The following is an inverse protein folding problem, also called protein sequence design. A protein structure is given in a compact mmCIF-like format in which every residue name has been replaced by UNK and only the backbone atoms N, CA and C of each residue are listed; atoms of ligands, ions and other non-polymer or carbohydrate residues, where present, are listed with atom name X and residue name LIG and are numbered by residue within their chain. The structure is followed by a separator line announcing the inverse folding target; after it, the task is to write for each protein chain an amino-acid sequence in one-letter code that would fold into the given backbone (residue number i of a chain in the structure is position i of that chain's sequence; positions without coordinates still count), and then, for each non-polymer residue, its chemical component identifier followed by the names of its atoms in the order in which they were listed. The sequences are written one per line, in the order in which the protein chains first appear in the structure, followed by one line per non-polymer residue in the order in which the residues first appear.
data_IF_319157192810
#
_entry.id   IF_319157192810
#
_cell.length_a   1.000
_cell.length_b   1.000
_cell.length_c   1.000
_cell.angle_alpha   90.00
_cell.angle_beta   90.00
_cell.angle_gamma   90.00
#
_symmetry.space_group_name_H-M   'P 1'
#
loop_
_entity.id
_entity.type
_entity.pdbx_description
1 polymer ?
#
# COMPACT_ATOMS: atom_id res chain seq x y z
N UNK A 1 32.06 -44.21 9.54
CA UNK A 1 32.49 -43.05 9.68
C UNK A 1 31.88 -41.79 9.03
N UNK A 2 31.03 -42.26 8.24
CA UNK A 2 29.65 -41.44 7.12
C UNK A 2 28.53 -41.04 7.67
N UNK A 3 27.73 -40.91 9.00
CA UNK A 3 26.49 -40.55 9.84
C UNK A 3 27.22 -39.09 10.64
N UNK A 4 28.36 -39.32 11.56
CA UNK A 4 28.97 -38.46 12.01
C UNK A 4 29.21 -36.96 11.77
N UNK A 5 29.57 -37.04 10.00
CA UNK A 5 30.38 -35.73 9.30
C UNK A 5 28.80 -35.39 8.96
N UNK A 6 27.77 -35.94 8.51
CA UNK A 6 26.20 -35.41 8.36
C UNK A 6 25.46 -34.16 9.43
N UNK A 7 25.65 -35.07 10.71
CA UNK A 7 25.00 -34.07 11.93
C UNK A 7 26.11 -33.00 12.02
N UNK A 8 27.21 -32.69 11.70
CA UNK A 8 28.09 -31.79 12.16
C UNK A 8 27.88 -30.29 11.36
N UNK A 9 27.24 -30.79 10.17
CA UNK A 9 27.04 -29.65 9.01
C UNK A 9 26.16 -28.71 9.63
N UNK A 10 24.82 -29.25 10.79
CA UNK A 10 23.74 -28.67 10.67
C UNK A 10 24.23 -27.23 11.79
N UNK A 11 25.16 -26.41 11.10
CA UNK A 11 25.01 -25.14 11.62
C UNK A 11 23.71 -24.67 12.67
N UNK A 12 23.82 -24.89 13.69
CA UNK A 12 22.82 -23.89 14.65
C UNK A 12 22.37 -22.75 13.67
N UNK A 13 21.30 -22.83 13.07
CA UNK A 13 20.66 -21.81 12.21
C UNK A 13 21.01 -19.90 13.30
N UNK A 14 21.53 -19.05 13.25
CA UNK A 14 21.70 -18.06 14.09
C UNK A 14 20.24 -17.57 14.48
N UNK A 15 20.08 -17.90 15.82
CA UNK A 15 18.72 -17.05 16.39
C UNK A 15 18.88 -15.28 16.17
N UNK A 16 17.53 -15.73 15.40
CA UNK A 16 17.14 -13.96 15.16
C UNK A 16 17.50 -12.81 16.09
N UNK A 17 18.52 -11.53 15.98
CA UNK A 17 19.33 -10.92 16.84
C UNK A 17 18.19 -10.22 17.61
N UNK A 18 17.47 -10.02 18.63
CA UNK A 18 16.87 -8.88 19.05
C UNK A 18 16.47 -7.62 18.95
N UNK A 19 18.29 -6.96 18.45
CA UNK A 19 18.38 -5.66 17.38
C UNK A 19 17.35 -5.92 15.67
N UNK A 20 17.11 -6.99 15.90
CA UNK A 20 16.31 -6.99 14.28
C UNK A 20 14.94 -6.11 14.19
N UNK A 21 14.10 -6.53 15.85
CA UNK A 21 12.87 -5.98 15.98
C UNK A 21 13.47 -4.56 16.67
N UNK A 22 14.34 -3.91 16.64
CA UNK A 22 14.35 -2.73 16.66
C UNK A 22 14.56 -1.92 15.63
N UNK A 23 15.37 -2.77 14.77
CA UNK A 23 14.94 -2.38 13.19
C UNK A 23 13.91 -2.61 12.30
N UNK A 24 13.35 -3.34 12.82
CA UNK A 24 11.94 -3.71 12.06
C UNK A 24 10.78 -2.54 12.84
N UNK A 25 11.02 -1.78 14.13
CA UNK A 25 10.43 -1.02 14.61
C UNK A 25 10.79 0.40 13.84
N UNK A 26 12.20 1.15 13.50
CA UNK A 26 12.46 2.09 12.57
C UNK A 26 11.83 1.90 11.33
N UNK A 27 11.59 0.65 10.75
CA UNK A 27 11.37 0.53 9.33
C UNK A 27 9.96 0.55 9.44
N UNK A 28 8.80 0.24 10.45
CA UNK A 28 7.44 0.43 10.64
C UNK A 28 6.69 2.07 10.69
N UNK A 29 7.93 2.84 11.45
CA UNK A 29 7.66 4.05 11.72
C UNK A 29 7.53 4.65 10.75
N UNK A 30 8.95 4.61 9.72
CA UNK A 30 9.26 4.81 8.20
C UNK A 30 8.03 4.65 7.28
N UNK A 31 7.86 3.36 7.20
CA UNK A 31 6.57 3.51 6.68
C UNK A 31 4.91 3.74 6.78
N UNK A 32 5.02 4.01 8.07
CA UNK A 32 3.87 4.43 8.69
C UNK A 32 3.61 5.87 8.56
N UNK A 33 4.68 6.76 8.78
CA UNK A 33 4.76 8.33 8.20
C UNK A 33 4.39 8.75 6.79
N UNK A 34 5.02 7.59 5.74
CA UNK A 34 4.55 8.03 4.48
C UNK A 34 3.04 7.42 4.41
N UNK A 35 2.48 6.54 5.19
CA UNK A 35 1.08 6.37 4.66
C UNK A 35 0.77 7.31 5.52
N UNK A 36 0.83 7.75 7.06
CA UNK A 36 0.20 9.33 6.90
C UNK A 36 -0.24 9.70 6.36
N UNK A 37 1.00 10.66 5.53
CA UNK A 37 1.06 11.22 4.06
C UNK A 37 0.37 11.11 2.98
N UNK A 38 0.17 9.93 2.59
CA UNK A 38 -0.47 9.24 1.20
C UNK A 38 -2.17 9.40 1.29
N UNK A 39 -2.17 9.08 3.20
CA UNK A 39 -3.80 9.30 3.20
C UNK A 39 -4.38 10.08 4.00
N UNK A 40 -3.63 11.43 3.94
CA UNK A 40 -3.94 12.52 4.88
C UNK A 40 -4.89 13.34 3.87
N UNK A 41 -5.02 13.13 2.40
CA UNK A 41 -5.66 14.35 1.70
C UNK A 41 -7.12 14.00 1.67
N UNK A 42 -7.46 12.83 1.36
CA UNK A 42 -9.19 12.34 1.51
C UNK A 42 -10.19 13.18 2.75
N UNK A 43 -9.84 12.99 3.78
CA UNK A 43 -10.24 13.27 4.95
C UNK A 43 -10.60 14.83 5.21
N UNK A 44 -9.70 15.96 4.30
CA UNK A 44 -9.71 17.03 4.42
C UNK A 44 -9.75 17.80 2.83
N UNK A 45 -10.25 16.97 2.12
CA UNK A 45 -10.41 17.21 0.57
C UNK A 45 -11.15 18.42 0.47
N UNK A 46 -12.14 18.43 0.83
CA UNK A 46 -13.33 19.61 0.82
C UNK A 46 -12.99 20.69 1.16
N UNK A 47 -11.85 21.08 2.29
CA UNK A 47 -11.16 22.04 2.94
C UNK A 47 -10.12 22.60 1.66
N UNK A 48 -9.42 21.31 1.07
CA UNK A 48 -8.32 22.34 0.12
C UNK A 48 -9.28 22.53 -1.01
N UNK A 49 -10.78 22.18 -1.30
CA UNK A 49 -10.94 22.29 -2.62
C UNK A 49 -11.67 23.64 -2.26
N UNK A 50 -12.51 23.78 -1.00
CA UNK A 50 -12.95 25.66 -0.38
C UNK A 50 -11.58 26.49 -0.70
N UNK A 51 -10.27 25.77 -0.11
CA UNK A 51 -9.39 26.75 0.19
C UNK A 51 -8.38 27.41 -1.03
N UNK A 52 -8.98 26.74 -2.07
CA UNK A 52 -7.99 26.64 -3.84
C UNK A 52 -8.75 26.89 -4.67
N UNK A 53 -10.14 27.08 -4.79
CA UNK A 53 -11.72 27.03 -5.40
C UNK A 53 -11.45 25.55 -6.16
N UNK A 54 -10.83 24.55 -5.94
CA UNK A 54 -10.74 23.33 -6.98
C UNK A 54 -11.86 22.30 -6.77
N UNK A 55 -12.05 21.49 -8.00
CA UNK A 55 -13.05 20.44 -8.20
C UNK A 55 -13.24 18.97 -7.50
N UNK A 56 -13.70 18.10 -7.73
CA UNK A 56 -13.45 17.04 -6.96
C UNK A 56 -12.29 16.15 -8.63
N UNK A 57 -11.88 16.93 -9.67
CA UNK A 57 -11.24 16.02 -10.57
C UNK A 57 -9.89 16.76 -9.97
N UNK A 58 -9.17 17.96 -9.85
CA UNK A 58 -7.82 18.12 -9.80
C UNK A 58 -7.54 17.67 -8.44
N UNK A 59 -8.63 18.12 -7.72
CA UNK A 59 -8.31 17.06 -6.07
C UNK A 59 -7.87 15.71 -6.04
N UNK A 60 -8.58 14.39 -7.08
CA UNK A 60 -8.53 13.04 -7.31
C UNK A 60 -6.95 13.17 -7.84
N UNK A 61 -6.41 14.38 -9.05
CA UNK A 61 -5.14 13.87 -9.49
C UNK A 61 -4.69 14.50 -8.49
N UNK A 62 -4.50 15.39 -7.66
CA UNK A 62 -3.68 15.70 -6.62
C UNK A 62 -3.40 14.43 -5.76
N UNK A 63 -4.11 13.42 -5.11
CA UNK A 63 -4.11 12.23 -5.45
C UNK A 63 -3.27 11.02 -5.66
N UNK A 64 -3.57 11.51 -7.07
CA UNK A 64 -2.64 10.16 -8.00
C UNK A 64 -1.39 10.81 -7.81
N UNK A 65 -1.42 11.77 -8.23
CA UNK A 65 0.34 12.20 -8.41
C UNK A 65 1.14 12.04 -7.49
N UNK A 66 0.78 11.33 -6.32
CA UNK A 66 1.20 10.70 -5.10
C UNK A 66 1.93 9.60 -5.94
N UNK A 67 0.80 8.45 -6.16
CA UNK A 67 1.05 7.21 -6.42
C UNK A 67 2.30 6.76 -8.26
N UNK A 68 2.05 8.25 -9.08
CA UNK A 68 2.45 8.11 -10.24
C UNK A 68 4.36 8.01 -10.15
N UNK A 69 4.92 8.57 -9.08
CA UNK A 69 6.27 7.94 -8.29
C UNK A 69 6.64 6.53 -8.21
N UNK A 70 5.43 5.82 -7.31
CA UNK A 70 5.61 4.98 -7.05
C UNK A 70 5.73 4.15 -7.87
N UNK A 71 5.06 4.08 -9.22
CA UNK A 71 5.19 3.67 -10.58
C UNK A 71 6.53 4.07 -11.05
N UNK A 72 7.01 4.99 -11.28
CA UNK A 72 8.22 5.78 -11.90
C UNK A 72 9.52 5.21 -11.54
N UNK A 73 9.69 4.91 -10.23
CA UNK A 73 10.94 4.19 -9.42
C UNK A 73 10.52 2.93 -9.07
N UNK A 74 9.60 2.48 -9.31
CA UNK A 74 9.70 0.62 -8.90
C UNK A 74 10.68 0.22 -9.70
N UNK A 75 11.37 0.54 -10.44
CA UNK A 75 12.77 -0.19 -11.32
C UNK A 75 13.90 0.72 -10.59
N UNK A 76 14.22 2.18 -11.06
CA UNK A 76 14.95 2.56 -10.27
C UNK A 76 15.39 2.36 -9.04
N UNK A 77 14.57 2.19 -8.08
CA UNK A 77 14.69 2.10 -6.67
C UNK A 77 15.06 0.84 -6.41
N UNK A 78 15.27 0.30 -7.12
CA UNK A 78 16.26 -1.67 -6.60
C UNK A 78 18.11 -1.05 -7.21
N UNK A 79 17.86 -0.21 -8.13
CA UNK A 79 19.09 0.37 -8.33
C UNK A 79 19.76 1.35 -7.24
N UNK A 80 19.14 2.94 -6.68
CA UNK A 80 19.28 3.73 -5.78
C UNK A 80 19.53 2.59 -4.46
N UNK A 81 19.05 1.76 -4.63
CA UNK A 81 19.26 0.59 -2.83
C UNK A 81 19.75 0.18 -3.06
N UNK A 82 20.93 -0.38 -4.68
CA UNK A 82 21.80 -0.91 -4.52
C UNK A 82 23.28 -0.28 -4.51
N UNK A 83 23.15 0.72 -5.27
CA UNK A 83 23.98 2.12 -5.13
C UNK A 83 24.31 2.63 -3.50
N UNK A 84 23.04 3.17 -2.98
CA UNK A 84 23.28 3.70 -1.69
C UNK A 84 22.98 2.86 -0.41
N UNK A 85 23.01 1.80 -0.56
CA UNK A 85 22.49 0.87 0.09
C UNK A 85 21.01 1.53 1.10
N UNK A 86 20.71 0.51 1.76
CA UNK A 86 19.55 0.57 2.69
C UNK A 86 19.56 1.77 3.80
N UNK A 87 20.13 1.69 4.60
CA UNK A 87 20.18 3.07 5.48
C UNK A 87 19.53 4.21 4.61
N UNK A 88 20.86 4.57 3.82
CA UNK A 88 20.70 5.81 2.98
C UNK A 88 19.37 5.98 1.78
N UNK A 89 19.11 4.95 1.04
CA UNK A 89 17.86 4.76 1.06
C UNK A 89 16.11 4.91 1.61
N UNK A 90 16.56 4.53 3.00
CA UNK A 90 15.41 5.25 3.73
C UNK A 90 15.56 6.13 4.26
N UNK A 91 17.04 6.98 4.54
CA UNK A 91 16.85 8.35 5.12
C UNK A 91 16.40 9.17 3.67
N UNK A 92 16.24 8.86 2.50
CA UNK A 92 16.22 9.88 1.70
C UNK A 92 14.78 9.69 1.34
N UNK A 93 14.30 8.32 1.58
CA UNK A 93 12.75 8.03 1.49
C UNK A 93 11.96 8.97 2.52
N UNK A 94 12.41 8.87 3.80
CA UNK A 94 11.35 9.64 4.90
C UNK A 94 11.80 11.20 4.92
N UNK A 95 13.12 11.17 4.29
CA UNK A 95 13.57 12.51 4.26
C UNK A 95 12.62 13.55 3.01
N UNK A 96 12.71 12.94 1.46
CA UNK A 96 11.95 13.62 0.75
C UNK A 96 9.84 13.78 1.19
N UNK A 97 9.73 12.63 1.97
CA UNK A 97 8.43 12.72 2.35
C UNK A 97 8.19 13.80 3.82
N UNK A 98 9.18 14.28 4.65
CA UNK A 98 9.45 15.61 5.32
C UNK A 98 9.48 16.89 4.44
N UNK A 99 10.33 16.47 3.29
CA UNK A 99 10.41 17.73 2.95
C UNK A 99 9.21 18.09 1.72
N UNK A 100 8.79 16.86 1.26
CA UNK A 100 7.32 17.47 0.89
C UNK A 100 6.13 17.76 1.13
N UNK A 101 6.07 17.11 2.78
CA UNK A 101 4.81 17.18 3.07
C UNK A 101 5.21 19.00 4.07
N UNK A 102 6.25 19.38 4.31
CA UNK A 102 6.62 20.75 4.76
C UNK A 102 6.08 21.80 3.04
N UNK A 103 6.84 21.64 2.33
CA UNK A 103 6.67 22.04 1.08
C UNK A 103 4.72 22.23 0.57
N UNK A 104 3.80 21.21 1.06
CA UNK A 104 2.90 21.30 0.72
C UNK A 104 1.97 21.79 1.66
N UNK A 105 2.77 22.00 2.86
CA UNK A 105 2.19 23.03 4.20
C UNK A 105 1.57 24.80 3.93
N UNK A 106 3.22 24.74 3.05
CA UNK A 106 3.18 26.32 2.93
C UNK A 106 2.69 26.52 1.58
N UNK A 107 2.18 25.52 0.90
CA UNK A 107 1.33 25.80 -0.34
C UNK A 107 0.51 27.10 0.02
N UNK A 108 0.76 27.94 -0.79
CA UNK A 108 -0.21 29.09 -1.07
C UNK A 108 -0.75 29.30 -2.30
N UNK A 109 -0.14 28.43 -3.43
CA UNK A 109 -1.25 27.73 -4.96
C UNK A 109 -1.31 26.37 -4.74
N UNK A 110 -2.22 26.26 -5.51
CA UNK A 110 -2.45 24.38 -6.15
C UNK A 110 -1.34 23.36 -6.53
N UNK A 111 -0.62 24.24 -7.61
CA UNK A 111 0.32 23.91 -7.89
C UNK A 111 1.31 23.37 -7.02
N UNK A 112 1.95 24.35 -5.73
CA UNK A 112 3.16 23.95 -5.47
C UNK A 112 2.39 23.09 -3.88
N UNK A 113 1.23 22.84 -4.19
CA UNK A 113 0.76 21.82 -3.08
C UNK A 113 0.79 20.33 -4.03
N UNK A 114 1.07 20.21 -5.43
CA UNK A 114 1.32 19.71 -6.26
C UNK A 114 2.57 18.99 -6.23
N UNK A 115 3.29 19.98 -6.52
CA UNK A 115 4.83 19.34 -5.92
C UNK A 115 5.17 18.92 -4.78
N UNK A 116 4.36 19.47 -3.89
CA UNK A 116 4.93 18.88 -2.48
C UNK A 116 4.25 17.36 -2.58
N UNK A 117 3.31 16.93 -2.93
CA UNK A 117 2.73 15.50 -3.12
C UNK A 117 3.64 14.93 -4.11
N UNK A 118 4.27 15.50 -5.08
CA UNK A 118 5.03 14.55 -6.54
C UNK A 118 6.20 14.44 -5.69
N UNK A 119 6.87 15.09 -4.26
CA UNK A 119 8.08 14.85 -3.49
C UNK A 119 7.61 13.82 -2.29
N UNK A 120 6.82 13.79 -1.76
CA UNK A 120 6.41 12.57 -0.80
C UNK A 120 6.39 11.33 -1.51
N UNK A 121 5.60 11.87 -2.89
CA UNK A 121 5.54 10.09 -3.46
C UNK A 121 7.08 9.50 -4.12
N UNK A 122 7.83 10.30 -3.90
CA UNK A 122 8.80 9.51 -4.25
C UNK A 122 9.67 8.88 -2.76
N UNK A 123 9.14 9.72 -1.73
CA UNK A 123 10.03 9.06 -0.50
C UNK A 123 9.45 7.50 -0.25
N UNK A 124 7.74 7.53 -0.39
CA UNK A 124 7.00 6.37 -0.51
C UNK A 124 7.32 5.29 -1.19
N UNK A 125 7.68 5.50 -2.92
CA UNK A 125 7.78 4.79 -3.43
C UNK A 125 9.40 3.95 -3.44
N UNK A 126 10.35 4.46 -2.65
CA UNK A 126 11.75 4.19 -2.24
C UNK A 126 11.82 3.55 -0.76
N UNK A 127 10.75 3.95 -0.31
CA UNK A 127 10.93 3.13 1.16
C UNK A 127 9.92 1.74 1.51
N UNK A 128 8.93 1.09 0.39
CA UNK A 128 8.41 0.21 -0.45
C UNK A 128 9.12 -0.63 -0.56
N UNK A 129 9.89 -0.38 -1.49
CA UNK A 129 11.18 -1.43 -1.74
C UNK A 129 12.48 -1.44 -0.32
N UNK A 130 13.20 -0.54 0.21
CA UNK A 130 13.64 -0.52 1.13
C UNK A 130 13.48 -1.28 2.21
N UNK A 131 12.48 -1.18 2.90
CA UNK A 131 11.47 -2.04 3.67
C UNK A 131 11.46 -3.53 3.91
N UNK A 132 10.77 -4.07 2.82
CA UNK A 132 11.07 -5.37 2.35
C UNK A 132 12.33 -6.16 2.20
N UNK A 133 13.42 -5.30 1.42
CA UNK A 133 14.76 -5.84 1.69
C UNK A 133 15.21 -5.96 2.75
N UNK A 134 15.20 -4.73 3.63
CA UNK A 134 15.95 -4.27 5.06
C UNK A 134 15.51 -6.00 6.04
N UNK A 135 14.14 -6.19 5.62
CA UNK A 135 13.15 -7.11 6.44
C UNK A 135 14.28 -8.73 6.35
N UNK A 136 14.27 -8.79 4.72
CA UNK A 136 15.00 -9.99 4.41
C UNK A 136 16.25 -9.91 5.03
N UNK A 137 16.55 -8.97 4.75
CA UNK A 137 18.31 -9.41 5.57
C UNK A 137 18.75 -9.51 7.00
N UNK A 138 17.35 -9.22 7.60
CA UNK A 138 17.77 -8.71 9.10
C UNK A 138 16.71 -10.59 9.68
N UNK A 139 16.12 -10.83 9.14
CA UNK A 139 15.23 -12.20 9.47
C UNK A 139 15.34 -13.64 8.62
N UNK A 140 15.28 -14.44 9.19
CA UNK A 140 16.00 -15.59 8.12
C UNK A 140 14.48 -16.17 7.78
N UNK A 141 14.72 -16.52 6.47
CA UNK A 141 13.72 -17.37 5.95
C UNK A 141 12.55 -17.36 6.03
N UNK A 142 12.75 -18.52 7.21
CA UNK A 142 11.40 -19.69 7.88
C UNK A 142 11.06 -18.79 8.90
N UNK A 143 11.39 -17.67 9.35
CA UNK A 143 10.61 -16.65 10.15
C UNK A 143 10.64 -15.14 9.88
N UNK A 144 10.48 -14.86 8.30
CA UNK A 144 10.31 -13.74 7.80
C UNK A 144 8.59 -13.58 7.70
N UNK A 145 7.52 -14.46 8.04
CA UNK A 145 6.55 -13.87 7.56
C UNK A 145 5.95 -13.24 8.80
N UNK A 146 6.17 -13.21 9.84
CA UNK A 146 5.51 -12.08 10.80
C UNK A 146 6.14 -10.75 11.14
N UNK A 147 7.45 -10.51 10.97
CA UNK A 147 8.11 -9.03 10.88
C UNK A 147 7.77 -8.52 9.18
N UNK A 148 6.77 -9.29 8.17
CA UNK A 148 6.51 -8.90 7.15
C UNK A 148 5.36 -8.63 7.09
N UNK A 149 4.61 -9.05 7.71
CA UNK A 149 3.10 -9.48 8.80
C UNK A 149 3.29 -7.39 9.52
N UNK A 150 3.68 -7.45 10.16
CA UNK A 150 3.87 -6.18 11.27
C UNK A 150 4.14 -4.97 10.45
N UNK A 151 5.20 -5.63 9.56
CA UNK A 151 5.42 -3.98 8.94
C UNK A 151 4.27 -3.59 7.87
N UNK A 152 3.71 -4.71 7.59
CA UNK A 152 2.66 -4.10 6.39
C UNK A 152 1.24 -3.55 7.15
N UNK A 153 0.86 -4.40 8.15
CA UNK A 153 0.28 -3.58 8.64
C UNK A 153 0.36 -2.09 8.95
N UNK A 154 1.52 -1.03 8.80
CA UNK A 154 1.77 -0.11 8.81
C UNK A 154 0.79 0.62 8.05
N UNK A 155 0.28 0.02 6.56
CA UNK A 155 -0.38 0.83 5.54
C UNK A 155 -2.08 0.85 6.09
N UNK A 156 -2.19 0.05 6.50
CA UNK A 156 -3.78 0.12 7.11
C UNK A 156 -4.15 0.95 8.33
N UNK A 157 -3.00 0.85 9.60
CA UNK A 157 -3.33 1.58 10.71
C UNK A 157 -2.87 3.20 10.42
N UNK A 158 -1.95 3.12 9.35
CA UNK A 158 -1.37 4.55 8.86
C UNK A 158 -3.37 5.46 8.08
N UNK A 159 -3.27 4.52 7.38
CA UNK A 159 -5.14 4.77 7.10
C UNK A 159 -5.80 5.37 7.75
N UNK A 160 -5.87 4.27 8.81
CA UNK A 160 -7.43 4.66 9.77
C UNK A 160 -7.24 5.50 10.79
N UNK A 161 -5.70 5.87 10.97
CA UNK A 161 -5.05 7.44 12.06
C UNK A 161 -5.59 8.57 11.72
N UNK A 162 -5.22 8.41 9.83
CA UNK A 162 -5.70 9.60 9.22
C UNK A 162 -7.00 9.70 9.40
N UNK A 163 -7.72 8.91 8.80
CA UNK A 163 -9.31 9.50 8.82
C UNK A 163 -9.87 9.56 10.02
N UNK A 164 -8.92 9.13 11.18
CA UNK A 164 -9.62 9.30 12.64
C UNK A 164 -9.92 10.93 13.04
N UNK A 165 -7.78 11.39 12.79
CA UNK A 165 -7.10 12.53 13.34
C UNK A 165 -7.21 13.96 12.48
N UNK A 166 -7.18 13.38 11.05
CA UNK A 166 -7.11 14.19 10.12
C UNK A 166 -8.40 15.04 9.47
N UNK A 167 -9.41 15.26 9.90
CA UNK A 167 -10.57 15.83 9.83
C UNK A 167 -10.70 16.96 11.27
N UNK A 168 -10.36 16.33 12.16
CA UNK A 168 -10.67 17.42 13.42
C UNK A 168 -9.38 18.10 13.30
N UNK A 169 -7.83 17.72 13.05
CA UNK A 169 -6.80 19.10 12.92
C UNK A 169 -7.41 20.00 12.01
N UNK A 170 -7.24 19.67 10.70
CA UNK A 170 -7.99 20.46 9.54
C UNK A 170 -9.15 21.16 10.01
N UNK A 171 -10.60 21.19 10.65
CA UNK A 171 -11.35 21.80 10.86
C UNK A 171 -10.79 22.58 12.10
N UNK A 172 -10.23 22.24 13.07
CA UNK A 172 -9.91 23.09 14.34
C UNK A 172 -8.78 23.98 13.71
N UNK A 173 -7.78 23.97 12.91
CA UNK A 173 -6.35 24.72 12.71
C UNK A 173 -6.15 25.08 11.74
N UNK A 174 -7.15 24.24 10.56
CA UNK A 174 -6.90 24.99 9.04
C UNK A 174 -6.53 23.47 8.57
N UNK A 175 -6.43 23.19 7.39
CA UNK A 175 -6.04 22.10 6.28
C UNK A 175 -4.46 21.99 6.60
N UNK A 176 -3.73 23.12 6.42
CA UNK A 176 -2.08 23.44 6.35
C UNK A 176 -1.58 22.44 7.60
N UNK A 177 -2.20 22.45 8.80
CA UNK A 177 -1.90 21.56 10.07
C UNK A 177 -1.76 20.26 9.86
N UNK A 178 -2.68 19.59 8.84
CA UNK A 178 -2.41 18.38 9.11
C UNK A 178 -1.10 18.21 7.67
N UNK A 179 -1.18 18.65 7.13
CA UNK A 179 0.33 18.84 6.15
C UNK A 179 1.53 18.96 7.22
N UNK A 180 1.68 19.68 8.45
CA UNK A 180 2.74 20.22 9.52
C UNK A 180 2.73 19.21 10.26
N UNK A 181 1.83 18.53 10.63
CA UNK A 181 1.41 17.22 11.40
C UNK A 181 2.07 16.08 11.01
N UNK A 182 1.85 15.87 9.68
CA UNK A 182 2.52 15.16 8.79
C UNK A 182 3.89 14.94 8.71
N UNK A 183 4.57 16.40 8.47
CA UNK A 183 5.84 16.89 7.99
C UNK A 183 6.70 16.24 9.67
N UNK A 184 6.32 16.91 10.51
CA UNK A 184 6.39 16.80 11.94
C UNK A 184 6.84 15.44 12.45
N UNK A 185 5.55 14.34 11.96
CA UNK A 185 5.50 12.45 12.30
C UNK A 185 6.68 12.30 11.77
N UNK A 186 7.08 12.40 10.15
CA UNK A 186 8.25 12.35 9.24
C UNK A 186 9.34 12.79 9.66
N UNK A 187 10.09 13.64 10.42
CA UNK A 187 10.83 14.66 10.64
C UNK A 187 11.47 13.48 12.19
N UNK A 188 10.53 13.22 13.12
CA UNK A 188 10.61 12.48 14.00
C UNK A 188 10.89 10.65 13.73
N UNK A 189 9.94 10.56 12.48
CA UNK A 189 10.56 9.05 12.01
C UNK A 189 11.77 8.65 11.60
N UNK A 190 12.51 10.00 11.09
CA UNK A 190 13.32 10.51 9.87
C UNK A 190 14.53 10.22 11.21
N UNK A 191 14.49 11.13 12.57
CA UNK A 191 15.39 10.74 13.31
C UNK A 191 15.73 9.34 14.08
N UNK A 192 14.04 8.86 14.59
CA UNK A 192 14.37 7.50 14.46
C UNK A 192 15.13 6.36 13.96
N UNK A 193 14.72 6.51 12.64
CA UNK A 193 15.31 5.45 11.47
C UNK A 193 16.85 6.23 11.19
N UNK A 194 17.26 7.18 11.59
CA UNK A 194 18.66 7.86 11.65
C UNK A 194 19.66 6.81 12.34
N UNK A 195 18.62 7.30 13.78
CA UNK A 195 19.36 6.74 15.23
C UNK A 195 19.51 5.00 15.24
N UNK A 196 18.14 4.36 14.94
CA UNK A 196 18.22 3.00 15.41
C UNK A 196 18.56 2.31 14.22
N UNK A 197 18.36 2.73 13.11
CA UNK A 197 18.77 2.04 11.90
C UNK A 197 20.08 1.84 11.40
N UNK A 198 20.64 0.23 11.63
CA UNK A 198 21.89 0.04 11.13
C UNK A 198 21.84 -1.16 10.41
N UNK A 199 23.00 -1.50 9.54
CA UNK A 199 23.11 -2.79 8.62
C UNK A 199 23.91 -3.54 9.67
N UNK A 200 23.12 -5.18 9.38
CA UNK A 200 23.45 -6.02 10.20
C UNK A 200 25.35 -6.60 10.18
N UNK A 201 25.38 -6.59 11.24
CA UNK A 201 27.05 -7.92 11.18
C UNK A 201 27.31 -8.85 10.62
N UNK A 202 27.94 -9.26 9.76
CA UNK A 202 28.30 -10.45 8.98
C UNK A 202 27.70 -11.45 9.84
N UNK A 203 27.77 -11.47 11.24
CA UNK A 203 27.00 -12.56 11.97
C UNK A 203 25.34 -12.69 11.99
N UNK A 204 24.78 -11.65 11.69
CA UNK A 204 23.63 -11.13 11.82
C UNK A 204 22.91 -11.27 10.79
N UNK A 205 23.45 -11.48 9.71
CA UNK A 205 23.35 -11.40 8.44
C UNK A 205 22.43 -12.30 7.92
N UNK A 206 21.22 -12.61 7.29
CA UNK A 206 20.34 -14.07 6.61
C UNK A 206 19.91 -13.51 5.49
N UNK A 207 20.33 -12.78 4.88
CA UNK A 207 20.53 -12.88 3.15
C UNK A 207 21.06 -13.95 3.05
N UNK A 208 20.64 -14.90 1.67
CA UNK A 208 21.77 -15.73 1.44
C UNK A 208 22.69 -14.81 0.78
N UNK A 209 23.99 -15.03 0.74
CA UNK A 209 25.05 -14.61 -0.19
C UNK A 209 24.68 -14.43 -1.43
N UNK A 210 24.68 -13.31 -1.54
CA UNK A 210 24.59 -13.13 -3.35
C UNK A 210 25.10 -14.55 -4.03
N UNK A 211 24.56 -15.04 -4.94
CA UNK A 211 25.36 -16.65 -5.12
C UNK A 211 26.46 -16.34 -5.46
N UNK A 212 27.15 -16.53 -4.40
CA UNK A 212 29.04 -17.01 -4.81
C UNK A 212 28.39 -17.75 -5.09
N UNK A 213 28.60 -18.29 -6.65
CA UNK A 213 29.01 -19.16 -7.85
C UNK A 213 27.72 -20.02 -7.54
N UNK A 214 26.92 -20.29 -7.37
CA UNK A 214 25.62 -21.21 -7.31
C UNK A 214 25.38 -21.03 -9.26
N UNK A 215 26.53 -22.14 -9.86
CA UNK A 215 26.19 -22.61 -10.90
C UNK A 215 26.04 -21.80 -11.86
N UNK A 216 26.94 -21.21 -13.29
CA UNK A 216 26.66 -20.51 -14.08
C UNK A 216 25.72 -20.13 -14.93
N UNK A 217 24.31 -20.11 -14.30
CA UNK A 217 23.13 -20.07 -15.12
C UNK A 217 23.41 -18.30 -15.09
N UNK A 218 23.08 -17.84 -16.23
CA UNK A 218 23.12 -16.75 -16.44
C UNK A 218 21.81 -15.73 -15.35
N UNK A 219 21.81 -14.87 -14.98
CA UNK A 219 20.38 -14.41 -14.41
C UNK A 219 19.70 -13.96 -15.17
N UNK A 220 18.36 -14.73 -15.21
CA UNK A 220 17.48 -14.79 -15.95
C UNK A 220 17.23 -13.18 -16.65
N UNK A 221 17.06 -13.35 -18.06
CA UNK A 221 17.36 -11.76 -18.60
C UNK A 221 15.89 -11.27 -18.42
N UNK A 222 15.90 -9.82 -17.87
CA UNK A 222 14.85 -9.53 -17.76
C UNK A 222 13.68 -9.50 -19.00
N UNK A 223 13.90 -9.55 -20.23
CA UNK A 223 12.89 -10.15 -20.99
C UNK A 223 12.59 -11.29 -21.09
N UNK A 224 13.17 -12.40 -20.40
CA UNK A 224 12.62 -13.73 -19.78
C UNK A 224 11.21 -13.49 -18.90
N UNK A 225 11.31 -12.79 -17.89
CA UNK A 225 11.06 -12.56 -17.09
C UNK A 225 9.88 -12.01 -17.31
N UNK A 226 9.68 -10.80 -17.78
CA UNK A 226 8.76 -9.77 -18.72
C UNK A 226 7.95 -10.96 -19.28
N UNK A 227 8.16 -11.82 -20.48
CA UNK A 227 7.56 -13.06 -21.08
C UNK A 227 6.75 -13.31 -20.38
N UNK A 228 6.87 -13.68 -19.26
CA UNK A 228 5.75 -14.22 -18.48
C UNK A 228 4.30 -13.57 -18.07
N UNK A 229 3.51 -14.21 -19.28
CA UNK A 229 1.78 -13.65 -19.22
C UNK A 229 1.48 -13.63 -17.76
N UNK A 230 2.11 -14.54 -17.14
CA UNK A 230 0.75 -15.03 -15.65
C UNK A 230 1.04 -13.88 -14.78
N UNK A 231 2.54 -13.36 -14.68
CA UNK A 231 2.87 -11.85 -14.12
C UNK A 231 2.00 -10.80 -14.65
N UNK A 232 2.14 -10.63 -15.85
CA UNK A 232 1.14 -9.17 -16.52
C UNK A 232 -0.15 -9.83 -15.88
N UNK A 233 -0.89 -11.14 -16.17
CA UNK A 233 -2.34 -10.94 -15.42
C UNK A 233 -2.59 -10.91 -13.97
N UNK A 234 -1.14 -11.12 -12.85
CA UNK A 234 -1.34 -10.33 -11.29
C UNK A 234 -0.90 -9.19 -11.85
N UNK A 235 -0.37 -8.74 -12.30
CA UNK A 235 -0.37 -7.38 -12.44
C UNK A 235 -1.87 -6.41 -12.52
N UNK A 236 -2.35 -6.65 -13.85
CA UNK A 236 -3.80 -6.49 -14.11
C UNK A 236 -4.80 -6.65 -13.20
N UNK A 237 -4.95 -7.58 -12.58
CA UNK A 237 -5.49 -8.48 -11.65
C UNK A 237 -5.47 -7.18 -10.29
N UNK A 238 -4.01 -7.03 -9.73
CA UNK A 238 -3.80 -6.23 -8.35
C UNK A 238 -4.01 -4.88 -8.54
N UNK A 239 -3.83 -4.17 -10.35
CA UNK A 239 -4.18 -3.17 -10.41
C UNK A 239 -6.11 -2.90 -10.59
N UNK A 240 -6.85 -3.35 -11.29
CA UNK A 240 -8.12 -3.69 -10.95
C UNK A 240 -8.32 -3.15 -9.25
N UNK A 241 -7.59 -3.73 -8.63
CA UNK A 241 -7.79 -3.96 -6.74
C UNK A 241 -7.63 -2.66 -6.41
N UNK A 242 -6.49 -2.05 -7.05
CA UNK A 242 -6.17 -1.10 -6.00
C UNK A 242 -7.10 0.12 -6.78
N UNK A 243 -7.55 0.30 -7.85
CA UNK A 243 -7.85 1.68 -8.66
C UNK A 243 -9.45 1.34 -7.88
N UNK A 244 -10.35 0.52 -7.75
CA UNK A 244 -11.32 0.52 -7.29
C UNK A 244 -11.37 0.59 -5.60
N UNK A 245 -10.22 -0.17 -5.19
CA UNK A 245 -10.26 0.42 -3.56
C UNK A 245 -9.55 1.98 -2.99
N UNK A 246 -8.63 2.31 -4.13
CA UNK A 246 -8.28 3.63 -4.10
C UNK A 246 -9.42 5.03 -4.43
N UNK A 247 -10.12 4.48 -5.31
CA UNK A 247 -11.49 5.15 -6.09
C UNK A 247 -11.77 5.45 -4.43
N UNK A 248 -12.85 4.09 -3.84
CA UNK A 248 -13.49 4.60 -2.60
C UNK A 248 -12.69 4.93 -1.74
N UNK A 249 -11.87 4.54 -1.21
CA UNK A 249 -10.93 5.38 0.39
C UNK A 249 -10.96 6.87 0.23
N UNK A 250 -10.65 7.52 -1.25
CA UNK A 250 -10.27 8.82 -1.66
C UNK A 250 -11.72 9.94 -1.46
N UNK A 251 -12.66 9.05 -2.18
CA UNK A 251 -14.07 9.60 -2.09
C UNK A 251 -14.99 9.31 -1.41
N UNK A 252 -14.93 8.27 -0.55
CA UNK A 252 -16.29 8.00 -0.04
C UNK A 252 -16.52 9.43 1.62
N UNK A 253 -15.36 9.77 1.98
CA UNK A 253 -15.22 10.73 3.28
C UNK A 253 -15.81 12.03 2.66
N UNK A 254 -15.87 12.43 1.01
CA UNK A 254 -16.53 14.17 0.60
C UNK A 254 -18.02 13.27 0.21
N UNK A 255 -17.99 11.88 -0.20
CA UNK A 255 -19.52 11.61 -0.19
C UNK A 255 -20.48 11.55 1.13
N UNK A 256 -19.88 10.87 2.21
CA UNK A 256 -20.25 10.78 3.38
C UNK A 256 -20.86 12.29 3.51
N UNK A 257 -19.61 13.47 3.69
CA UNK A 257 -20.27 15.16 4.18
C UNK A 257 -21.05 15.09 3.11
N UNK A 258 -20.85 15.68 1.55
CA UNK A 258 -21.71 16.44 1.33
C UNK A 258 -22.90 15.75 0.57
N UNK A 259 -22.88 14.54 0.48
CA UNK A 259 -24.62 13.85 -0.29
C UNK A 259 -25.17 13.55 1.56
N UNK A 260 -24.59 12.57 1.99
CA UNK A 260 -25.05 11.92 3.24
C UNK A 260 -25.55 13.04 4.48
N UNK A 261 -24.43 13.95 4.82
CA UNK A 261 -24.52 15.17 5.95
C UNK A 261 -23.99 14.54 7.05
N UNK A 262 -23.25 13.76 6.78
CA UNK A 262 -22.17 13.42 7.77
C UNK A 262 -21.08 14.52 8.69
N UNK A 263 -20.95 14.74 9.31
CA UNK A 263 -19.96 15.45 10.19
C UNK A 263 -18.56 15.01 9.60
N UNK A 264 -18.00 16.06 9.81
CA UNK A 264 -16.52 16.07 9.39
C UNK A 264 -15.66 15.57 11.22
N UNK A 265 -16.19 15.96 12.04
CA UNK A 265 -15.55 15.63 12.94
C UNK A 265 -16.39 14.87 14.51
N UNK A 266 -15.84 14.76 15.35
CA UNK A 266 -16.39 14.12 16.63
C UNK A 266 -17.28 14.88 17.12
N UNK A 267 -18.54 15.05 17.04
CA UNK A 267 -19.53 15.98 17.87
C UNK A 267 -19.79 15.12 19.42
N UNK A 268 -20.07 15.74 20.82
CA UNK A 268 -20.84 15.01 21.39
C UNK A 268 -21.86 14.37 21.01
N UNK A 269 -21.92 13.01 21.33
CA UNK A 269 -23.36 12.30 20.65
C UNK A 269 -23.35 11.70 19.35
N UNK A 270 -22.37 11.99 18.31
CA UNK A 270 -22.17 11.68 17.14
C UNK A 270 -21.08 10.55 17.14
N UNK A 271 -21.58 9.12 17.34
CA UNK A 271 -20.53 8.21 17.37
C UNK A 271 -20.10 7.87 15.67
N UNK A 272 -20.52 8.78 14.46
CA UNK A 272 -20.12 7.94 13.39
C UNK A 272 -19.86 9.72 12.29
N UNK A 273 -18.55 9.94 12.21
CA UNK A 273 -18.18 10.91 11.08
C UNK A 273 -18.23 10.37 9.91
N UNK A 274 -17.91 11.33 9.07
CA UNK A 274 -17.39 10.69 7.28
C UNK A 274 -15.95 9.71 7.41
N UNK A 275 -14.96 10.49 8.12
CA UNK A 275 -13.84 9.49 8.03
C UNK A 275 -13.39 8.25 9.07
N UNK A 276 -14.55 8.29 10.28
CA UNK A 276 -14.84 7.18 11.19
C UNK A 276 -15.23 6.03 10.15
N UNK A 277 -16.62 6.33 9.34
CA UNK A 277 -17.19 5.17 8.72
C UNK A 277 -16.09 5.15 7.21
N UNK A 278 -15.64 5.84 6.98
CA UNK A 278 -14.49 5.36 5.89
C UNK A 278 -13.53 4.46 6.19
N UNK A 279 -13.08 4.56 7.56
CA UNK A 279 -12.17 4.06 8.39
C UNK A 279 -12.55 2.79 8.44
N UNK A 280 -13.45 2.33 8.41
CA UNK A 280 -14.46 0.86 8.72
C UNK A 280 -13.60 -0.26 7.70
N UNK A 281 -13.22 0.11 6.30
CA UNK A 281 -13.07 -0.13 5.44
C UNK A 281 -11.70 -0.77 5.57
N UNK A 282 -10.61 -0.44 5.89
CA UNK A 282 -9.24 -0.62 6.47
C UNK A 282 -9.14 -1.69 7.90
N UNK A 283 -10.09 -0.97 8.71
CA UNK A 283 -9.88 -1.54 9.87
C UNK A 283 -10.46 -2.79 9.33
N UNK A 284 -11.76 -3.00 8.96
CA UNK A 284 -12.09 -5.13 8.46
C UNK A 284 -11.26 -5.48 7.73
N UNK A 285 -10.42 -4.60 6.76
CA UNK A 285 -9.13 -4.99 6.05
C UNK A 285 -7.99 -5.93 6.47
N UNK A 286 -7.39 -5.10 7.50
CA UNK A 286 -6.64 -5.70 8.70
C UNK A 286 -6.79 -6.98 9.07
N UNK A 287 -8.06 -7.36 9.59
CA UNK A 287 -8.62 -8.73 10.06
C UNK A 287 -8.88 -9.70 9.10
N UNK A 288 -9.39 -9.46 7.85
CA UNK A 288 -9.30 -10.30 6.40
C UNK A 288 -8.52 -10.52 5.81
N UNK A 289 -7.53 -9.55 5.24
CA UNK A 289 -6.32 -10.11 4.76
C UNK A 289 -5.60 -11.52 5.65
N UNK A 290 -5.15 -11.03 6.34
CA UNK A 290 -4.41 -12.45 7.09
C UNK A 290 -5.19 -13.65 7.31
N UNK A 291 -6.26 -13.41 7.12
CA UNK A 291 -7.15 -14.69 7.34
C UNK A 291 -7.33 -14.67 5.98
N UNK A 292 -7.81 -14.35 4.92
CA UNK A 292 -8.00 -14.92 3.80
C UNK A 292 -6.53 -15.44 3.52
N UNK A 293 -5.42 -15.02 3.47
CA UNK A 293 -3.97 -15.44 3.26
C UNK A 293 -4.07 -16.90 3.49
N UNK A 294 -4.32 -16.54 5.18
CA UNK A 294 -4.03 -18.24 6.08
C UNK A 294 -5.13 -19.48 5.42
N UNK A 295 -5.94 -18.75 4.97
CA UNK A 295 -7.43 -19.95 4.22
C UNK A 295 -6.63 -20.50 2.83
N UNK A 296 -5.89 -19.21 2.34
CA UNK A 296 -5.55 -19.58 0.89
C UNK A 296 -4.40 -20.35 0.88
N UNK A 297 -3.42 -20.57 1.77
CA UNK A 297 -2.96 -21.57 1.92
C UNK A 297 -2.93 -22.73 2.52
N UNK A 298 -4.04 -23.04 3.40
CA UNK A 298 -4.70 -24.32 3.65
C UNK A 298 -5.54 -25.06 2.59
N UNK A 299 -6.24 -23.88 1.85
CA UNK A 299 -6.96 -24.68 0.76
C UNK A 299 -6.43 -24.89 -0.65
N UNK A 300 -5.16 -24.64 -0.78
CA UNK A 300 -4.31 -24.59 -1.98
C UNK A 300 -4.67 -24.09 -3.07
N UNK A 301 -5.67 -22.87 -3.37
CA UNK A 301 -6.72 -22.68 -4.25
C UNK A 301 -6.40 -21.26 -4.27
N UNK A 302 -5.31 -20.79 -5.13
CA UNK A 302 -4.79 -19.71 -4.79
C UNK A 302 -6.01 -18.71 -5.71
N UNK A 303 -6.03 -19.09 -6.69
CA UNK A 303 -7.52 -18.59 -7.56
C UNK A 303 -8.72 -18.42 -6.93
N UNK A 304 -9.23 -19.44 -6.75
CA UNK A 304 -10.37 -18.99 -6.13
C UNK A 304 -10.53 -18.66 -5.09
N UNK A 305 -9.77 -18.16 -3.89
CA UNK A 305 -9.41 -17.28 -3.05
C UNK A 305 -9.60 -15.91 -3.03
N UNK A 306 -9.25 -15.48 -4.63
CA UNK A 306 -9.13 -14.48 -4.93
C UNK A 306 -10.70 -13.84 -6.05
N UNK A 307 -10.94 -14.86 -6.67
CA UNK A 307 -12.23 -14.70 -8.25
C UNK A 307 -13.42 -14.69 -6.80
N UNK A 308 -13.60 -15.07 -5.79
CA UNK A 308 -14.94 -15.14 -5.04
C UNK A 308 -14.44 -14.03 -4.33
N UNK A 309 -13.69 -13.36 -3.46
CA UNK A 309 -14.01 -11.96 -3.05
C UNK A 309 -13.79 -10.90 -4.72
N UNK A 310 -13.36 -11.03 -5.36
CA UNK A 310 -14.09 -10.48 -5.96
C UNK A 310 -15.40 -10.28 -6.88
N UNK A 311 -16.02 -11.19 -6.65
CA UNK A 311 -17.28 -11.24 -7.30
C UNK A 311 -18.42 -10.71 -6.16
N UNK A 312 -17.66 -11.00 -4.98
CA UNK A 312 -18.40 -10.12 -3.66
C UNK A 312 -18.62 -9.19 -3.80
N UNK A 313 -17.51 -8.75 -3.92
CA UNK A 313 -16.43 -7.23 -4.42
C UNK A 313 -17.65 -6.26 -5.03
N UNK A 314 -17.31 -7.39 -6.52
CA UNK A 314 -18.73 -6.44 -7.79
C UNK A 314 -20.03 -6.75 -7.50
N UNK A 315 -20.53 -7.72 -6.55
CA UNK A 315 -22.13 -7.19 -5.86
C UNK A 315 -22.22 -6.25 -5.14
N UNK A 316 -20.88 -6.00 -4.24
CA UNK A 316 -21.26 -4.41 -3.07
C UNK A 316 -21.59 -3.66 -4.55
N UNK A 317 -20.98 -3.44 -5.70
CA UNK A 317 -20.64 -1.86 -6.55
C UNK A 317 -22.43 -1.99 -6.89
N UNK A 318 -23.28 -2.81 -6.87
CA UNK A 318 -24.65 -3.14 -7.27
C UNK A 318 -25.63 -2.02 -6.18
N UNK A 319 -25.07 -2.08 -5.23
CA UNK A 319 -25.57 -0.74 -4.55
C UNK A 319 -24.63 0.16 -3.79
N UNK A 320 -23.78 1.23 -4.74
CA UNK A 320 -22.48 1.48 -4.08
C UNK A 320 -22.49 2.64 -2.98
N UNK A 321 -23.32 3.80 -3.92
CA UNK A 321 -23.87 5.29 -3.37
C UNK A 321 -25.29 5.48 -2.94
N UNK A 322 -25.96 4.41 -3.19
CA UNK A 322 -27.56 4.50 -2.69
C UNK A 322 -27.58 4.02 -0.94
N UNK A 323 -27.00 3.11 -0.36
CA UNK A 323 -27.48 2.94 0.42
C UNK A 323 -27.34 3.67 1.92
N UNK A 324 -28.13 4.16 2.93
CA UNK A 324 -28.45 5.00 3.29
C UNK A 324 -28.88 4.60 5.33
N UNK A 325 -28.43 5.42 6.30
CA UNK A 325 -28.83 5.05 7.18
C UNK A 325 -27.91 4.28 7.73
N UNK A 326 -27.85 3.05 9.02
CA UNK A 326 -26.67 2.04 9.61
C UNK A 326 -26.40 1.00 8.42
N UNK A 327 -27.29 1.13 7.37
CA UNK A 327 -26.36 0.36 6.05
C UNK A 327 -25.21 0.75 5.33
N UNK A 328 -25.04 1.71 5.70
CA UNK A 328 -23.76 2.85 5.55
C UNK A 328 -22.26 1.81 5.97
N UNK A 329 -22.26 2.21 7.28
CA UNK A 329 -21.36 1.02 7.96
C UNK A 329 -21.01 0.02 7.98
N UNK A 330 -22.54 -0.88 8.26
CA UNK A 330 -22.53 -2.29 7.40
C UNK A 330 -21.39 -2.26 6.10
N UNK A 331 -22.23 -1.49 4.94
CA UNK A 331 -21.60 -1.72 3.86
C UNK A 331 -20.22 -1.38 3.36
N UNK A 332 -19.57 -0.50 4.21
CA UNK A 332 -18.25 -0.82 4.79
C UNK A 332 -17.34 -1.55 5.07
N UNK A 333 -18.01 -2.36 5.93
CA UNK A 333 -17.24 -3.37 6.44
C UNK A 333 -17.45 -4.22 5.78
N UNK A 334 -18.42 -4.77 5.01
CA UNK A 334 -18.39 -5.80 4.27
C UNK A 334 -17.29 -5.51 3.05
N UNK A 335 -17.27 -3.86 2.45
CA UNK A 335 -16.66 -3.69 1.41
C UNK A 335 -15.13 -4.33 2.02
N UNK A 336 -14.82 -3.65 3.17
CA UNK A 336 -13.06 -4.11 3.94
C UNK A 336 -12.78 -5.53 4.20
N UNK A 337 -13.73 -6.33 4.42
CA UNK A 337 -13.84 -8.04 4.73
C UNK A 337 -13.55 -8.63 3.76
N UNK A 338 -14.53 -8.26 2.34
CA UNK A 338 -13.99 -9.06 1.21
C UNK A 338 -13.11 -8.46 0.28
N UNK A 339 -12.75 -7.44 0.46
CA UNK A 339 -11.43 -6.99 -0.51
C UNK A 339 -10.22 -7.07 0.25
N UNK A 340 -10.12 -7.41 1.82
CA UNK A 340 -8.62 -7.16 2.38
C UNK A 340 -8.30 -8.38 1.46
N UNK A 341 -8.53 -9.60 1.48
CA UNK A 341 -8.18 -11.35 1.11
C UNK A 341 -7.26 -10.97 -0.49
N UNK A 342 -7.59 -10.25 -1.12
CA UNK A 342 -7.11 -10.00 -2.32
C UNK A 342 -6.21 -9.87 -2.93
N UNK A 343 -5.56 -8.92 -1.98
CA UNK A 343 -3.82 -8.62 -2.01
C UNK A 343 -2.69 -9.67 -2.05
N UNK A 344 -2.95 -9.75 -0.45
CA UNK A 344 -1.98 -10.97 -0.51
C UNK A 344 -2.01 -12.20 -0.72
N UNK A 345 -3.71 -12.58 -1.28
CA UNK A 345 -3.42 -13.74 -2.22
C UNK A 345 -2.60 -13.58 -3.59
N UNK A 346 -2.77 -12.04 -4.11
CA UNK A 346 -2.25 -12.46 -5.65
C UNK A 346 -0.66 -12.29 -5.45
N UNK A 347 -0.11 -11.59 -4.14
CA UNK A 347 1.14 -11.33 -4.01
C UNK A 347 1.53 -12.99 -3.46
N UNK A 348 1.06 -13.49 -3.00
CA UNK A 348 1.35 -14.85 -2.71
C UNK A 348 1.04 -16.45 -4.40
N UNK A 349 0.49 -15.97 -5.01
CA UNK A 349 1.04 -16.62 -6.55
C UNK A 349 1.74 -15.95 -6.70
N UNK A 350 3.17 -14.99 -6.83
CA UNK A 350 4.09 -14.72 -7.55
C UNK A 350 4.83 -15.64 -7.58
N UNK A 351 5.59 -16.00 -6.14
CA UNK A 351 6.57 -17.38 -6.24
C UNK A 351 6.17 -18.38 -6.95
N UNK A 352 4.46 -19.03 -7.18
CA UNK A 352 3.97 -20.16 -7.57
C UNK A 352 4.30 -20.10 -8.93
N UNK A 353 3.68 -18.75 -9.47
CA UNK A 353 4.31 -18.44 -10.77
C UNK A 353 5.64 -18.61 -11.40
N UNK A 354 5.99 -18.16 -10.51
CA UNK A 354 7.79 -17.64 -11.16
C UNK A 354 8.52 -18.87 -11.50
N UNK A 355 8.11 -20.45 -10.90
CA UNK A 355 8.66 -21.60 -10.96
C UNK A 355 10.53 -21.59 -10.45
N UNK A 356 11.06 -20.95 -10.68
CA UNK A 356 12.41 -20.34 -10.36
C UNK A 356 12.38 -19.45 -9.86
N UNK A 357 13.64 -19.40 -8.53
CA UNK A 357 13.50 -18.16 -7.12
C UNK A 357 14.07 -16.94 -8.04
N UNK A 358 15.04 -17.13 -8.93
CA UNK A 358 15.73 -16.28 -9.65
C UNK A 358 14.14 -14.99 -10.55
N UNK A 359 12.89 -15.85 -11.00
CA UNK A 359 12.10 -14.74 -11.32
C UNK A 359 10.78 -13.80 -9.95
N UNK A 360 11.28 -14.69 -9.48
CA UNK A 360 10.43 -13.93 -8.07
C UNK A 360 10.10 -12.50 -8.14
N UNK A 361 11.98 -11.86 -8.10
CA UNK A 361 11.55 -10.54 -7.52
C UNK A 361 10.94 -9.84 -9.23
N UNK A 362 11.25 -10.26 -10.67
CA UNK A 362 10.54 -9.55 -11.48
C UNK A 362 9.27 -9.75 -11.54
N UNK A 363 8.78 -10.83 -10.92
CA UNK A 363 7.29 -11.35 -10.39
C UNK A 363 6.85 -9.94 -9.70
N UNK A 364 7.59 -9.90 -8.64
CA UNK A 364 7.06 -8.97 -7.78
C UNK A 364 7.32 -7.57 -8.45
N UNK A 365 8.03 -6.42 -9.09
CA UNK A 365 8.09 -5.88 -9.67
C UNK A 365 6.67 -5.58 -10.91
N UNK A 366 6.88 -7.06 -11.34
CA UNK A 366 5.50 -6.58 -12.45
C UNK A 366 3.98 -6.27 -12.17
N UNK A 367 3.73 -6.67 -10.52
CA UNK A 367 2.72 -6.78 -9.78
C UNK A 367 2.75 -5.37 -9.21
N UNK A 368 4.16 -4.82 -8.63
CA UNK A 368 3.60 -3.66 -7.99
C UNK A 368 3.72 -2.56 -9.42
N UNK A 369 3.97 -2.63 -10.29
CA UNK A 369 3.44 -1.95 -11.58
C UNK A 369 1.97 -1.54 -11.67
N UNK A 370 1.48 -3.08 -11.52
CA UNK A 370 -0.25 -2.82 -11.41
C UNK A 370 -0.51 -1.84 -10.50
N UNK A 371 -0.19 -2.53 -9.45
CA UNK A 371 -0.49 -1.41 -7.90
C UNK A 371 -0.51 -0.21 -8.35
N UNK A 372 0.52 0.40 -8.67
CA UNK A 372 0.73 1.95 -9.01
C UNK A 372 -0.16 2.65 -9.74
N UNK A 373 -0.37 1.67 -11.20
CA UNK A 373 -1.31 2.03 -12.29
C UNK A 373 -2.48 2.48 -11.59
N UNK A 374 -3.31 1.33 -10.80
CA UNK A 374 -4.76 1.00 -10.24
C UNK A 374 -4.09 2.18 -9.38
N UNK A 375 -3.83 2.43 -8.54
CA UNK A 375 -3.74 3.76 -7.33
C UNK A 375 -3.84 5.14 -7.62
N UNK A 376 -3.29 4.98 -8.97
CA UNK A 376 -2.72 6.41 -9.90
C UNK A 376 -4.63 7.01 -10.67
N UNK A 377 -4.73 5.47 -11.47
CA UNK A 377 -6.31 5.85 -11.98
C UNK A 377 -7.07 5.91 -11.36
N UNK A 378 -7.45 5.03 -10.70
CA UNK A 378 -8.40 5.05 -9.38
C UNK A 378 -8.64 6.50 -9.21
N UNK A 379 -8.29 7.53 -8.18
CA UNK A 379 -8.58 8.78 -7.39
C UNK A 379 -8.66 9.62 -9.01
N UNK A 380 -8.40 9.90 -10.34
CA UNK A 380 -7.91 10.36 -11.38
C UNK A 380 -9.20 10.25 -12.18
N UNK A 381 -9.85 8.60 -12.25
CA UNK A 381 -10.92 8.41 -13.45
C UNK A 381 -12.17 8.47 -12.43
N UNK A 382 -12.13 8.06 -11.32
CA UNK A 382 -13.15 7.89 -10.70
C UNK A 382 -14.33 9.35 -10.51
N UNK A 383 -13.77 10.52 -10.59
CA UNK A 383 -14.07 12.05 -10.09
C UNK A 383 -14.88 12.42 -11.23
N UNK A 384 -13.93 12.05 -12.90
CA UNK A 384 -14.42 12.45 -13.78
C UNK A 384 -15.46 11.82 -14.38
N UNK A 385 -15.73 10.29 -13.96
CA UNK A 385 -17.15 10.28 -14.03
C UNK A 385 -18.01 10.57 -13.19
N UNK A 386 -17.89 10.93 -12.16
CA UNK A 386 -19.02 11.23 -11.15
C UNK A 386 -19.00 12.68 -11.39
N UNK A 387 -18.18 13.51 -12.05
CA UNK A 387 -18.41 14.70 -12.42
C UNK A 387 -19.44 14.70 -13.72
N UNK A 388 -19.50 13.83 -14.52
CA UNK A 388 -20.29 14.28 -15.82
C UNK A 388 -21.75 12.88 -15.30
N UNK A 389 -21.73 12.07 -14.61
CA UNK A 389 -22.83 10.95 -14.63
C UNK A 389 -22.89 10.82 -13.30
N UNK A 390 -22.48 11.37 -12.08
CA UNK A 390 -23.19 11.46 -10.76
C UNK A 390 -22.57 10.34 -10.43
N UNK A 391 -22.67 10.37 -8.56
CA UNK A 391 -21.81 9.14 -7.91
C UNK A 391 -22.62 8.13 -8.11
N UNK A 392 -23.69 7.61 -8.12
CA UNK A 392 -24.15 6.17 -8.33
C UNK A 392 -23.86 5.22 -9.60
N UNK A 393 -23.78 6.48 -11.13
CA UNK A 393 -22.73 6.04 -11.84
C UNK A 393 -21.48 5.71 -12.11
N UNK A 394 -20.95 6.19 -11.23
CA UNK A 394 -19.40 6.49 -11.09
C UNK A 394 -19.27 4.99 -10.20
N UNK A 395 -20.01 4.66 -9.16
CA UNK A 395 -20.14 3.18 -8.53
C UNK A 395 -19.87 2.32 -9.28
N UNK A 396 -21.25 2.39 -10.67
CA UNK A 396 -21.34 0.95 -11.04
C UNK A 396 -20.12 0.87 -12.01
N UNK A 397 -19.08 2.41 -12.45
CA UNK A 397 -18.20 1.95 -13.47
C UNK A 397 -17.27 1.35 -12.65
N UNK A 398 -17.14 0.89 -11.70
CA UNK A 398 -16.15 -0.37 -10.76
C UNK A 398 -16.84 -1.88 -11.02
N UNK A 399 -17.93 -1.67 -11.47
CA UNK A 399 -18.28 -3.33 -11.94
C UNK A 399 -17.62 -4.09 -13.05
N UNK A 400 -17.28 -3.33 -14.18
CA UNK A 400 -16.35 -3.80 -15.10
C UNK A 400 -14.97 -3.37 -14.66
N UNK A 401 -14.18 -3.09 -13.77
CA UNK A 401 -13.14 -2.83 -13.50
C UNK A 401 -12.86 -4.27 -12.75
N UNK A 402 -13.99 -4.86 -11.68
CA UNK A 402 -13.27 -5.90 -11.42
C UNK A 402 -13.87 -7.08 -12.01
N UNK A 403 -14.84 -6.83 -12.84
CA UNK A 403 -14.62 -8.32 -13.81
C UNK A 403 -13.56 -8.45 -14.54
N UNK A 404 -12.33 -7.51 -15.10
CA UNK A 404 -11.70 -7.14 -15.83
C UNK A 404 -10.49 -8.03 -14.77
N UNK A 405 -10.83 -7.66 -13.51
CA UNK A 405 -9.73 -8.29 -12.65
C UNK A 405 -10.26 -10.05 -11.95
N UNK A 406 -11.31 -10.10 -12.38
CA UNK A 406 -11.60 -11.67 -12.30
C UNK A 406 -11.21 -12.01 -13.50
N UNK A 407 -11.28 -11.83 -14.55
CA UNK A 407 -10.60 -12.38 -16.26
C UNK A 407 -9.20 -12.29 -16.24
N UNK A 408 -8.75 -11.31 -15.04
CA UNK A 408 -7.00 -11.46 -15.53
C UNK A 408 -7.10 -12.56 -14.49
N UNK A 409 -7.55 -12.49 -13.44
CA UNK A 409 -7.34 -13.96 -12.47
C UNK A 409 -7.49 -15.02 -12.69
N UNK A 410 -8.14 -15.24 -13.87
CA UNK A 410 -9.24 -16.36 -14.56
C UNK A 410 -7.47 -17.13 -15.29
N UNK A 411 -7.15 -16.23 -16.03
CA UNK A 411 -5.79 -16.17 -17.10
C UNK A 411 -4.35 -16.82 -16.24
N UNK A 412 -4.59 -16.41 -15.00
CA UNK A 412 -2.62 -16.77 -14.54
C UNK A 412 -3.30 -18.08 -14.30
N UNK A 413 -1.71 -19.04 -14.65
CA UNK A 413 -1.26 -20.09 -14.46
C UNK A 413 -0.94 -20.55 -13.06
N UNK A 414 -1.68 -20.91 -12.85
CA UNK A 414 -1.23 -21.46 -11.05
C UNK A 414 -2.19 -22.62 -10.64
N UNK A 415 -1.37 -23.46 -10.30
CA UNK A 415 -2.18 -24.56 -9.57
C UNK A 415 -2.69 -24.67 -8.96
#
# INVERSE_FOLDING_TARGET
MSQQATAAAQKAEPKTSAYAWVVLFALYMATLSATLNLFKLPPVMTLIQTAFSVDNVKTGDLMSIFSIMGFVLAIPAGYILKRFGIKMTGLIAVGAVTIGSGFGALAKTFDLLYVGRFIEGVGMGLIMVAAPFAISVWFPLHNRALPTGIWASSVGIGNVVTLLIAPSLGVAYGWPTVWWAGSGFCALSFILFAALFRMPKQAETYAAPAPAAATEEKPPSLAKGMANRSFWMISISFGCYNLVVMAMCTFLPVFLEVVRGYSKTYEKGVLMNAGFVTALIMAASIFSAPAGGSISDRLGKRKIMVIVPYILMTLTFLVPFTVTGWMIPAYMLVFGIVGGPIAPVLLAAVPEVARKPALIGIGMSVAAVGQNIGMYIGPSLFPRIMAAQGWAVAGYWMIPICVVGIIATFCIKVR
#
